data_IF_036914086747
#
_entry.id   IF_036914086747
#
_cell.length_a   1.000
_cell.length_b   1.000
_cell.length_c   1.000
_cell.angle_alpha   90.00
_cell.angle_beta   90.00
_cell.angle_gamma   90.00
#
_symmetry.space_group_name_H-M   'P 1'
#
loop_
_entity.id
_entity.type
_entity.pdbx_description
1 polymer ?
#
# COMPACT_ATOMS: atom_id res chain seq x y z
N UNK A 1 36.01 19.12 23.67
CA UNK A 1 35.45 19.68 21.98
C UNK A 1 34.32 20.61 22.11
N UNK A 2 33.99 21.55 22.02
CA UNK A 2 32.80 22.34 21.84
C UNK A 2 31.71 22.62 21.01
N UNK A 3 30.42 22.24 21.42
CA UNK A 3 29.02 22.25 20.71
C UNK A 3 28.19 22.85 20.76
N UNK A 4 27.96 23.96 19.56
CA UNK A 4 27.08 24.50 19.83
C UNK A 4 24.97 24.52 19.39
N UNK A 5 24.00 25.08 19.47
CA UNK A 5 22.85 24.32 19.65
C UNK A 5 22.09 25.86 19.37
N UNK A 6 22.23 25.94 18.09
CA UNK A 6 21.53 27.52 17.38
C UNK A 6 20.10 26.99 17.24
N UNK A 7 18.67 28.05 17.57
CA UNK A 7 17.64 28.10 16.73
C UNK A 7 17.70 27.95 14.68
N UNK A 8 18.80 27.25 14.44
CA UNK A 8 18.61 27.07 13.08
C UNK A 8 17.93 25.67 12.77
N UNK A 9 16.74 25.99 12.03
CA UNK A 9 15.64 25.27 11.42
C UNK A 9 16.68 23.59 10.66
N UNK A 10 16.70 22.78 11.07
CA UNK A 10 17.13 21.60 10.49
C UNK A 10 16.34 21.31 9.48
N UNK A 11 17.15 21.28 8.20
CA UNK A 11 16.69 20.56 7.26
C UNK A 11 15.80 21.11 6.29
N UNK A 12 16.00 21.54 5.35
CA UNK A 12 15.54 21.66 3.88
C UNK A 12 14.48 21.12 2.95
N UNK A 13 15.25 20.07 3.21
CA UNK A 13 14.41 18.51 2.32
C UNK A 13 13.25 18.66 2.69
N UNK A 14 12.26 18.47 1.29
CA UNK A 14 10.67 18.21 1.92
C UNK A 14 10.71 16.64 2.47
N UNK A 15 11.72 15.53 2.67
CA UNK A 15 11.45 14.45 3.04
C UNK A 15 11.83 14.12 4.06
N UNK A 16 12.36 15.05 4.96
CA UNK A 16 13.30 15.18 6.48
C UNK A 16 12.01 15.35 7.34
N UNK A 17 11.76 14.24 7.94
CA UNK A 17 10.62 14.13 9.02
C UNK A 17 11.84 14.27 10.49
N UNK A 18 10.99 14.60 11.98
CA UNK A 18 11.27 14.42 12.84
C UNK A 18 11.70 12.62 13.07
N UNK A 19 11.48 12.15 12.39
CA UNK A 19 11.88 10.66 12.58
C UNK A 19 13.32 10.35 11.93
N UNK A 20 13.34 11.01 10.57
CA UNK A 20 14.82 10.73 9.89
C UNK A 20 16.12 11.73 10.98
N UNK A 21 15.09 12.87 11.21
CA UNK A 21 16.56 13.84 11.78
C UNK A 21 17.04 13.27 13.35
N UNK A 22 16.11 12.17 14.00
CA UNK A 22 16.46 11.72 15.28
C UNK A 22 16.53 10.21 15.08
N UNK A 23 17.23 9.70 13.85
CA UNK A 23 17.30 8.31 13.18
C UNK A 23 16.53 7.33 13.88
N UNK A 24 15.23 8.01 14.80
CA UNK A 24 14.55 6.84 14.96
C UNK A 24 13.63 5.90 13.76
N UNK A 25 13.70 6.83 13.35
CA UNK A 25 13.08 5.83 11.92
C UNK A 25 13.68 5.02 11.31
N UNK A 26 15.29 5.52 11.43
CA UNK A 26 16.54 4.23 10.60
C UNK A 26 16.21 2.59 11.86
N UNK A 27 15.91 3.10 13.10
CA UNK A 27 15.64 1.73 13.69
C UNK A 27 14.58 1.17 13.43
N UNK A 28 13.20 2.19 12.88
CA UNK A 28 11.96 1.01 12.97
C UNK A 28 12.09 0.64 11.73
N UNK A 29 12.94 0.99 10.30
CA UNK A 29 13.09 0.38 9.23
C UNK A 29 13.52 -1.09 9.32
N UNK A 30 14.66 -1.03 10.32
CA UNK A 30 15.37 -2.46 10.48
C UNK A 30 13.91 -3.55 11.37
N UNK A 31 13.19 -3.08 12.43
CA UNK A 31 12.58 -3.69 13.17
C UNK A 31 11.32 -3.83 12.34
N UNK A 32 10.74 -3.47 11.13
CA UNK A 32 9.89 -3.80 10.53
C UNK A 32 10.04 -4.37 9.11
N UNK A 33 11.59 -4.38 9.04
CA UNK A 33 12.18 -5.47 7.99
C UNK A 33 11.99 -6.90 8.44
N UNK A 34 12.03 -7.40 10.43
CA UNK A 34 12.78 -8.59 10.31
C UNK A 34 11.61 -8.88 11.42
N UNK A 35 10.59 -8.17 12.09
CA UNK A 35 9.77 -8.41 12.59
C UNK A 35 8.17 -8.35 12.39
N UNK A 36 8.24 -7.46 11.06
CA UNK A 36 6.66 -6.97 10.87
C UNK A 36 5.98 -8.54 10.36
N UNK A 37 4.77 -8.83 10.11
CA UNK A 37 4.20 -9.35 9.72
C UNK A 37 3.99 -8.65 8.41
N UNK A 38 3.96 -9.23 7.03
CA UNK A 38 3.62 -8.62 6.08
C UNK A 38 1.93 -8.85 5.71
N UNK A 39 1.06 -7.88 5.27
CA UNK A 39 0.01 -8.20 5.01
C UNK A 39 -0.58 -8.14 3.11
N UNK A 40 -1.16 -8.57 2.54
CA UNK A 40 -1.28 -8.43 1.36
C UNK A 40 -2.57 -6.54 1.31
N UNK A 41 -1.90 -5.68 0.63
CA UNK A 41 -2.82 -4.67 0.57
C UNK A 41 -3.74 -4.57 0.41
N UNK A 42 -4.23 -5.69 -0.61
CA UNK A 42 -5.99 -5.72 -1.49
C UNK A 42 -6.48 -6.37 -0.86
N UNK A 43 -6.29 -7.26 0.00
CA UNK A 43 -7.18 -8.13 0.71
C UNK A 43 -7.19 -8.10 2.16
N UNK A 44 -5.83 -7.19 2.89
CA UNK A 44 -6.07 -7.22 4.54
C UNK A 44 -5.74 -8.84 5.05
N UNK A 45 -4.97 -9.49 4.36
CA UNK A 45 -4.82 -10.90 5.04
C UNK A 45 -3.21 -11.52 5.16
N UNK A 46 -2.52 -11.42 6.11
CA UNK A 46 -1.27 -11.78 6.57
C UNK A 46 -0.70 -12.74 5.27
N UNK A 47 0.31 -12.22 4.55
CA UNK A 47 1.37 -13.09 3.55
C UNK A 47 2.16 -13.60 4.37
N UNK A 48 2.57 -15.58 4.38
CA UNK A 48 4.05 -16.10 5.40
C UNK A 48 4.29 -16.39 4.31
N UNK A 49 5.80 -16.59 4.42
CA UNK A 49 6.76 -17.18 3.47
C UNK A 49 6.72 -19.28 4.55
N UNK A 50 6.63 -19.94 3.24
CA UNK A 50 7.12 -21.40 3.94
C UNK A 50 8.13 -21.93 3.54
N UNK A 51 9.12 -22.51 4.23
CA UNK A 51 10.23 -23.05 3.77
C UNK A 51 9.72 -24.42 2.88
N UNK A 52 10.29 -25.42 2.27
CA UNK A 52 10.18 -26.77 1.81
C UNK A 52 9.51 -27.35 2.81
N UNK A 53 11.03 -27.75 3.79
CA UNK A 53 10.43 -28.43 5.16
C UNK A 53 9.24 -27.95 5.65
N UNK A 54 8.72 -26.55 6.04
CA UNK A 54 7.42 -26.69 6.82
C UNK A 54 6.47 -26.95 5.71
N UNK A 55 6.80 -26.88 4.53
CA UNK A 55 5.86 -27.21 3.67
C UNK A 55 5.12 -29.03 3.67
N UNK A 56 6.27 -29.84 4.02
CA UNK A 56 6.14 -31.10 4.09
C UNK A 56 5.73 -31.36 5.12
N UNK A 57 6.23 -30.85 6.32
CA UNK A 57 5.29 -31.00 7.65
C UNK A 57 4.00 -30.57 7.88
N UNK A 58 3.61 -29.68 6.85
CA UNK A 58 2.24 -29.42 6.85
C UNK A 58 1.46 -30.82 5.98
N UNK A 59 2.20 -30.68 5.28
CA UNK A 59 1.03 -31.97 4.13
C UNK A 59 1.17 -33.34 5.06
N UNK A 60 2.50 -33.62 5.86
CA UNK A 60 2.21 -34.80 7.03
C UNK A 60 1.22 -34.43 8.17
N UNK A 61 0.61 -33.41 8.26
CA UNK A 61 0.13 -33.19 9.46
C UNK A 61 -1.46 -33.25 9.15
N UNK A 62 -2.08 -33.56 7.97
CA UNK A 62 -2.73 -33.57 7.59
C UNK A 62 -3.34 -35.32 8.02
N UNK A 63 -4.71 -35.29 7.89
CA UNK A 63 -5.55 -36.87 8.12
C UNK A 63 -4.35 -38.10 7.33
N UNK A 64 -4.16 -39.18 7.91
CA UNK A 64 -4.04 -39.96 7.30
C UNK A 64 -4.32 -40.72 6.44
N UNK A 65 -4.41 -41.37 5.24
CA UNK A 65 -5.42 -41.51 4.36
C UNK A 65 -5.61 -40.75 3.44
N UNK A 66 -5.48 -38.99 3.75
CA UNK A 66 -5.72 -37.79 2.52
C UNK A 66 -5.14 -38.71 1.23
N UNK A 67 -6.00 -38.64 0.08
CA UNK A 67 -5.42 -38.38 -0.59
C UNK A 67 -5.17 -37.29 -2.02
N UNK A 68 -3.78 -36.99 -1.74
CA UNK A 68 -3.16 -35.50 -2.56
C UNK A 68 -3.22 -35.85 -4.23
N UNK A 69 -3.50 -34.64 -4.95
CA UNK A 69 -2.60 -34.49 -5.79
C UNK A 69 -1.90 -33.41 -6.16
N UNK A 70 -0.24 -33.69 -6.02
CA UNK A 70 0.44 -32.56 -6.23
C UNK A 70 0.58 -31.83 -7.82
N UNK A 71 0.40 -30.89 -7.52
CA UNK A 71 0.72 -29.72 -9.46
C UNK A 71 1.45 -28.76 -8.41
N UNK A 72 2.05 -28.23 -9.97
CA UNK A 72 3.34 -27.53 -10.48
C UNK A 72 2.45 -26.44 -11.18
N UNK A 73 1.89 -25.00 -10.70
CA UNK A 73 1.32 -24.19 -11.91
C UNK A 73 2.31 -24.02 -12.61
N UNK A 74 2.32 -23.44 -14.59
CA UNK A 74 3.29 -22.77 -14.95
C UNK A 74 2.68 -21.93 -15.75
N UNK A 75 3.01 -20.37 -15.61
CA UNK A 75 2.63 -18.96 -16.18
C UNK A 75 2.87 -19.33 -17.81
N UNK A 76 1.73 -19.07 -18.13
CA UNK A 76 1.73 -19.20 -19.83
C UNK A 76 1.43 -17.47 -20.30
N UNK A 77 2.51 -17.03 -21.35
CA UNK A 77 1.80 -15.52 -21.17
C UNK A 77 0.40 -15.76 -22.79
N UNK A 78 -0.04 -14.89 -22.74
CA UNK A 78 -1.17 -15.02 -23.83
C UNK A 78 -0.23 -14.45 -25.21
N UNK A 79 -0.90 -15.27 -26.14
CA UNK A 79 -0.21 -15.91 -27.34
C UNK A 79 0.99 -16.35 -27.99
N UNK A 80 1.86 -17.19 -26.92
CA UNK A 80 2.81 -18.16 -27.17
C UNK A 80 1.74 -19.66 -27.35
N UNK A 81 2.94 -20.17 -28.44
CA UNK A 81 2.61 -20.98 -28.73
C UNK A 81 3.03 -22.43 -27.83
N UNK A 82 1.59 -23.10 -27.39
CA UNK A 82 1.36 -24.03 -26.53
C UNK A 82 2.23 -25.64 -26.61
N UNK A 83 2.34 -25.72 -27.97
CA UNK A 83 2.94 -26.85 -28.40
C UNK A 83 4.67 -26.70 -27.99
N UNK A 84 5.41 -26.03 -27.78
CA UNK A 84 6.97 -26.13 -27.49
C UNK A 84 6.57 -26.14 -26.06
N UNK A 85 5.87 -25.61 -25.42
CA UNK A 85 5.67 -25.83 -23.79
C UNK A 85 5.24 -27.20 -23.56
N UNK A 86 4.38 -28.02 -24.33
CA UNK A 86 4.04 -29.46 -24.16
C UNK A 86 5.50 -30.40 -24.47
N UNK A 87 6.20 -30.14 -25.68
CA UNK A 87 7.31 -30.44 -26.39
C UNK A 87 8.47 -30.52 -24.98
N UNK A 88 8.60 -29.66 -24.20
CA UNK A 88 9.83 -28.90 -23.45
C UNK A 88 9.01 -30.04 -21.92
N UNK A 89 7.73 -29.99 -21.64
CA UNK A 89 7.54 -30.81 -20.26
C UNK A 89 7.49 -32.22 -20.66
N UNK A 90 6.97 -32.58 -21.89
CA UNK A 90 7.12 -33.73 -22.32
C UNK A 90 8.70 -34.45 -21.70
N UNK A 91 9.72 -33.99 -22.93
CA UNK A 91 10.88 -34.02 -22.71
C UNK A 91 11.74 -33.94 -21.09
N UNK A 92 11.06 -33.66 -20.29
CA UNK A 92 11.54 -33.26 -18.84
C UNK A 92 10.79 -34.45 -18.23
N UNK A 93 9.97 -35.78 -19.05
CA UNK A 93 9.64 -36.72 -18.46
C UNK A 93 7.82 -36.77 -17.86
N UNK A 94 7.33 -35.34 -17.76
CA UNK A 94 5.98 -34.90 -17.53
C UNK A 94 5.03 -35.92 -18.33
N UNK A 95 4.11 -36.43 -17.78
CA UNK A 95 3.19 -37.39 -18.36
C UNK A 95 1.54 -36.90 -18.41
N UNK A 96 1.28 -35.97 -17.30
CA UNK A 96 -0.08 -35.34 -17.03
C UNK A 96 -0.05 -33.81 -17.18
N UNK A 97 -0.73 -33.43 -17.31
CA UNK A 97 -0.98 -32.03 -16.90
C UNK A 97 -2.56 -31.48 -16.73
N UNK A 98 -2.97 -30.79 -15.81
CA UNK A 98 -4.24 -30.12 -15.61
C UNK A 98 -4.73 -28.58 -16.27
N UNK A 99 -5.28 -28.88 -17.03
CA UNK A 99 -5.81 -27.07 -18.04
C UNK A 99 -7.53 -27.18 -17.47
N UNK A 100 -7.97 -25.72 -16.48
CA UNK A 100 -8.81 -25.77 -16.45
C UNK A 100 -9.42 -26.14 -15.53
N UNK A 101 -8.96 -26.86 -14.42
CA UNK A 101 -9.33 -28.03 -13.82
C UNK A 101 -9.46 -29.53 -14.17
N UNK A 102 -9.06 -30.06 -15.36
CA UNK A 102 -9.10 -31.56 -15.84
C UNK A 102 -7.61 -31.72 -16.25
N UNK A 103 -7.70 -32.99 -15.82
CA UNK A 103 -6.52 -33.77 -16.03
C UNK A 103 -6.87 -34.06 -17.30
N UNK A 104 -5.49 -33.69 -18.01
CA UNK A 104 -5.21 -34.40 -19.75
C UNK A 104 -3.78 -35.21 -19.59
N UNK A 105 -3.67 -36.07 -20.76
CA UNK A 105 -2.51 -36.73 -20.55
C UNK A 105 -1.57 -35.85 -21.86
N UNK A 106 -0.57 -35.77 -22.10
CA UNK A 106 -0.14 -34.59 -22.63
C UNK A 106 0.32 -35.22 -23.58
N UNK A 107 0.00 -35.96 -24.12
CA UNK A 107 0.14 -36.72 -25.62
C UNK A 107 -1.66 -36.07 -26.12
N UNK A 108 -2.33 -36.15 -25.45
CA UNK A 108 -4.14 -36.14 -25.82
C UNK A 108 -4.49 -34.81 -25.30
N UNK A 109 -3.47 -33.47 -25.10
CA UNK A 109 -3.70 -32.46 -24.88
C UNK A 109 -5.10 -31.71 -25.76
N UNK A 110 -5.98 -31.40 -25.73
CA UNK A 110 -7.23 -30.53 -27.02
C UNK A 110 -6.29 -29.24 -26.95
N UNK A 111 -6.91 -28.82 -28.17
CA UNK A 111 -6.36 -27.57 -28.72
C UNK A 111 -7.31 -26.13 -27.61
N UNK A 112 -6.32 -25.57 -27.36
CA UNK A 112 -6.26 -24.45 -26.23
C UNK A 112 -6.86 -23.07 -26.92
N UNK A 113 -7.68 -22.28 -26.10
CA UNK A 113 -7.67 -21.09 -26.80
C UNK A 113 -6.84 -19.95 -26.91
N UNK A 114 -6.12 -19.55 -28.13
CA UNK A 114 -4.72 -18.57 -27.46
C UNK A 114 -4.99 -17.24 -27.17
N UNK A 115 -6.07 -16.73 -27.21
CA UNK A 115 -6.88 -15.36 -26.57
C UNK A 115 -7.19 -15.11 -25.49
N UNK A 116 -7.48 -16.76 -24.60
CA UNK A 116 -7.65 -16.23 -23.44
C UNK A 116 -6.62 -17.12 -22.50
N UNK A 117 -6.86 -16.59 -20.79
CA UNK A 117 -6.05 -16.76 -19.67
C UNK A 117 -6.36 -18.47 -19.12
N UNK A 118 -5.34 -19.18 -19.13
CA UNK A 118 -5.96 -20.16 -18.82
C UNK A 118 -4.69 -20.82 -17.90
N UNK A 119 -5.81 -21.30 -16.70
CA UNK A 119 -4.56 -22.32 -15.77
C UNK A 119 -4.24 -23.51 -16.13
N UNK A 120 -3.01 -23.42 -15.96
CA UNK A 120 -2.25 -24.97 -16.10
C UNK A 120 -1.44 -25.33 -15.24
N UNK A 121 -1.16 -26.56 -14.72
CA UNK A 121 -0.85 -27.13 -14.16
C UNK A 121 -0.11 -28.33 -14.39
N UNK A 122 0.46 -28.62 -14.25
CA UNK A 122 1.19 -30.24 -13.89
C UNK A 122 1.62 -31.07 -12.90
N UNK A 123 0.90 -32.22 -13.08
CA UNK A 123 0.95 -33.35 -12.79
C UNK A 123 2.25 -33.90 -12.03
N UNK A 124 2.70 -33.40 -10.87
CA UNK A 124 4.18 -34.02 -10.23
C UNK A 124 3.91 -35.46 -9.60
N UNK A 125 3.06 -35.71 -8.64
CA UNK A 125 2.79 -37.13 -8.14
C UNK A 125 1.39 -37.36 -7.40
N UNK A 126 0.76 -38.25 -7.44
CA UNK A 126 -0.64 -38.76 -6.90
C UNK A 126 -0.02 -39.82 -5.14
N UNK A 127 -0.13 -38.90 -4.28
CA UNK A 127 0.34 -39.50 -2.93
C UNK A 127 -0.65 -39.70 -1.82
N UNK A 128 -0.72 -40.48 -1.25
CA UNK A 128 -1.15 -40.73 0.06
C UNK A 128 -0.74 -39.93 0.85
N UNK A 129 -1.38 -39.40 2.22
CA UNK A 129 -0.60 -38.79 2.73
C UNK A 129 -0.48 -40.04 3.96
N UNK A 130 0.96 -40.69 4.45
CA UNK A 130 1.11 -41.25 5.62
C UNK A 130 2.64 -41.04 6.12
N UNK A 131 3.01 -41.20 7.31
CA UNK A 131 4.30 -40.70 8.12
C UNK A 131 5.72 -41.57 7.70
N UNK A 132 4.84 -42.79 6.64
CA UNK A 132 5.90 -44.12 6.32
C UNK A 132 6.56 -43.62 4.85
N UNK A 133 5.43 -42.54 4.26
CA UNK A 133 5.93 -42.38 3.03
C UNK A 133 6.62 -40.63 2.98
N UNK A 134 7.48 -39.89 3.89
CA UNK A 134 7.86 -38.93 4.00
C UNK A 134 8.87 -38.37 2.94
N UNK A 135 9.51 -39.47 2.65
CA UNK A 135 10.82 -39.41 1.31
C UNK A 135 9.99 -39.39 -0.01
N UNK A 136 9.14 -39.38 -0.16
CA UNK A 136 8.32 -39.81 -1.35
C UNK A 136 7.53 -38.18 -1.43
N UNK A 137 6.77 -37.67 -0.32
CA UNK A 137 6.57 -36.54 -0.15
C UNK A 137 7.30 -35.68 0.03
N UNK A 138 8.25 -35.64 0.29
CA UNK A 138 9.77 -34.61 0.28
C UNK A 138 9.74 -34.70 -1.71
N UNK A 139 10.27 -35.86 -1.98
CA UNK A 139 10.31 -35.42 -3.76
C UNK A 139 9.56 -35.13 -4.10
N UNK A 140 8.62 -34.94 -3.94
CA UNK A 140 7.23 -34.67 -5.19
C UNK A 140 7.08 -32.94 -4.78
N UNK A 141 7.11 -32.75 -3.56
CA UNK A 141 6.62 -31.20 -3.00
C UNK A 141 8.43 -30.52 -3.38
N UNK A 142 9.44 -31.13 -3.79
CA UNK A 142 10.68 -30.32 -4.26
C UNK A 142 10.63 -30.18 -5.56
N UNK A 143 10.10 -31.65 -5.82
CA UNK A 143 10.10 -30.90 -7.76
C UNK A 143 8.84 -30.18 -8.14
N UNK A 144 7.63 -30.18 -7.37
CA UNK A 144 6.67 -29.38 -7.61
C UNK A 144 7.18 -27.92 -7.16
N UNK A 145 7.50 -27.56 -6.50
CA UNK A 145 7.87 -26.57 -6.52
C UNK A 145 9.39 -26.00 -6.91
N UNK A 146 10.24 -26.73 -7.43
CA UNK A 146 11.34 -26.04 -8.59
C UNK A 146 10.65 -26.06 -9.99
N UNK A 147 9.49 -27.16 -10.24
CA UNK A 147 9.05 -26.53 -11.55
C UNK A 147 7.65 -25.27 -11.93
N UNK A 148 7.24 -24.89 -10.46
CA UNK A 148 6.17 -24.10 -9.99
C UNK A 148 7.20 -22.52 -9.85
N UNK A 149 8.72 -22.79 -10.21
CA UNK A 149 9.86 -21.84 -9.69
C UNK A 149 8.90 -21.03 -7.81
N UNK A 150 8.69 -21.93 -6.97
CA UNK A 150 8.30 -21.95 -5.77
C UNK A 150 6.74 -21.65 -5.63
N UNK A 151 6.17 -21.97 -6.41
CA UNK A 151 4.67 -22.08 -6.04
C UNK A 151 4.57 -23.85 -6.51
N UNK A 152 3.24 -24.07 -5.51
CA UNK A 152 2.60 -25.54 -5.63
C UNK A 152 1.48 -25.68 -5.16
N UNK A 153 0.56 -26.34 -5.70
CA UNK A 153 -0.68 -26.79 -4.99
C UNK A 153 -1.04 -28.22 -4.75
N UNK A 154 -1.82 -28.58 -3.80
CA UNK A 154 -1.83 -29.73 -3.47
C UNK A 154 -3.55 -29.83 -3.77
N UNK A 155 -4.18 -30.43 -4.25
CA UNK A 155 -5.23 -30.91 -4.70
C UNK A 155 -5.80 -32.51 -3.75
N UNK A 156 -6.85 -31.81 -3.31
CA UNK A 156 -7.96 -33.17 -2.31
C UNK A 156 -8.70 -34.29 -3.46
N UNK A 157 -8.25 -35.22 -3.59
CA UNK A 157 -8.71 -35.62 -4.84
C UNK A 157 -10.17 -36.79 -4.07
N UNK A 158 -11.03 -36.25 -4.15
CA UNK A 158 -12.45 -36.96 -3.69
C UNK A 158 -12.97 -37.67 -4.92
N UNK A 159 -12.84 -38.68 -4.79
CA UNK A 159 -14.19 -39.70 -6.23
C UNK A 159 -15.41 -39.67 -5.96
N UNK A 160 -16.33 -38.43 -5.20
CA UNK A 160 -17.75 -38.15 -5.02
C UNK A 160 -17.84 -37.49 -5.81
N UNK A 161 -16.83 -36.03 -6.30
CA UNK A 161 -16.73 -34.92 -7.18
C UNK A 161 -16.18 -34.39 -8.01
N UNK A 162 -16.59 -34.31 -9.13
CA UNK A 162 -16.15 -33.97 -10.09
C UNK A 162 -14.74 -33.46 -10.01
N UNK A 163 -13.33 -33.27 -11.24
CA UNK A 163 -12.31 -32.89 -10.80
C UNK A 163 -12.22 -31.66 -10.46
N UNK A 164 -12.97 -30.79 -11.69
CA UNK A 164 -12.78 -29.27 -11.21
C UNK A 164 -13.39 -28.30 -10.50
N UNK A 165 -14.20 -29.00 -8.77
CA UNK A 165 -14.52 -29.00 -7.76
C UNK A 165 -14.05 -29.35 -6.84
N UNK A 166 -12.79 -30.11 -6.82
CA UNK A 166 -11.99 -30.41 -5.87
C UNK A 166 -11.33 -29.41 -5.43
N UNK A 167 -11.42 -28.75 -3.90
CA UNK A 167 -10.26 -28.29 -3.03
C UNK A 167 -9.08 -28.35 -2.99
N UNK A 168 -8.35 -27.26 -3.22
CA UNK A 168 -6.47 -27.39 -2.83
C UNK A 168 -6.20 -26.38 -2.14
N UNK A 169 -5.31 -26.84 -1.24
CA UNK A 169 -4.16 -25.46 -0.51
C UNK A 169 -3.14 -25.31 -1.64
N UNK A 170 -2.81 -24.02 -1.55
CA UNK A 170 -1.31 -23.69 -2.07
C UNK A 170 -0.58 -23.24 -1.07
N UNK A 171 0.34 -24.02 -1.77
CA UNK A 171 2.17 -23.32 -1.08
C UNK A 171 2.88 -22.40 -1.69
N UNK A 172 3.41 -21.88 -1.42
CA UNK A 172 4.57 -21.09 -1.69
C UNK A 172 5.85 -20.50 -0.82
N UNK A 173 7.19 -20.79 -1.68
CA UNK A 173 8.05 -20.15 -1.16
C UNK A 173 8.33 -18.41 -1.06
N UNK A 174 7.09 -17.96 -1.40
CA UNK A 174 7.24 -16.50 -1.67
C UNK A 174 6.53 -16.21 -0.56
N UNK A 175 6.25 -14.93 -0.25
CA UNK A 175 5.08 -14.17 0.59
C UNK A 175 3.97 -13.96 -0.55
N UNK A 176 2.65 -14.98 -0.47
CA UNK A 176 1.94 -14.96 -1.64
C UNK A 176 0.34 -14.33 -0.60
N UNK A 177 -0.48 -14.00 -1.52
CA UNK A 177 -1.59 -13.79 -0.85
C UNK A 177 -2.92 -14.84 -2.11
N UNK A 178 -3.18 -16.06 -1.04
CA UNK A 178 -4.28 -17.34 -1.22
C UNK A 178 -5.56 -16.21 -1.95
N UNK A 179 -6.06 -15.16 -1.67
CA UNK A 179 -7.40 -14.64 -1.98
C UNK A 179 -7.03 -14.00 -3.63
N UNK A 180 -5.77 -13.40 -4.01
CA UNK A 180 -5.79 -12.18 -4.92
C UNK A 180 -4.98 -13.35 -5.67
N UNK A 181 -3.77 -13.92 -5.27
CA UNK A 181 -2.94 -14.60 -5.64
C UNK A 181 -1.64 -13.88 -6.67
N UNK A 182 -1.70 -12.56 -5.45
CA UNK A 182 -0.67 -11.98 -5.63
C UNK A 182 0.74 -12.70 -4.82
N UNK A 183 2.38 -12.68 -5.28
CA UNK A 183 3.52 -12.72 -5.20
C UNK A 183 4.11 -11.35 -4.45
N UNK A 184 4.94 -11.23 -3.03
CA UNK A 184 5.68 -10.15 -2.61
C UNK A 184 7.00 -10.52 -2.67
N UNK A 185 7.73 -10.15 -2.65
CA UNK A 185 9.08 -9.84 -2.87
C UNK A 185 9.70 -9.79 -1.04
N UNK A 186 10.59 -10.71 -0.76
CA UNK A 186 11.05 -10.33 0.76
C UNK A 186 11.32 -8.80 0.93
N UNK A 187 10.68 -7.98 1.94
CA UNK A 187 11.09 -6.60 2.11
C UNK A 187 12.41 -6.76 3.14
N UNK A 188 13.13 -5.65 2.78
CA UNK A 188 14.42 -5.06 3.22
C UNK A 188 14.45 -4.20 4.10
N UNK A 189 15.28 -2.96 4.95
CA UNK A 189 15.48 -2.29 5.79
C UNK A 189 14.84 -1.19 4.31
N UNK A 190 15.75 -1.05 3.04
CA UNK A 190 15.56 -0.78 2.25
C UNK A 190 14.23 0.33 1.72
N UNK A 191 13.27 -0.80 1.88
CA UNK A 191 12.01 -0.95 1.16
C UNK A 191 11.54 0.06 2.23
N UNK A 192 11.41 0.13 3.23
CA UNK A 192 10.81 1.21 4.11
C UNK A 192 11.66 2.49 4.30
N UNK A 193 12.60 2.90 3.47
CA UNK A 193 12.84 4.30 3.39
C UNK A 193 12.20 5.24 1.87
N UNK A 194 11.48 6.18 2.56
CA UNK A 194 10.85 6.91 1.19
C UNK A 194 11.70 7.78 1.16
N UNK A 195 13.11 7.77 1.32
CA UNK A 195 14.30 8.51 0.82
C UNK A 195 15.03 7.86 -0.07
N UNK A 196 14.59 6.56 -0.68
CA UNK A 196 15.07 5.84 -1.91
C UNK A 196 14.06 4.94 -3.08
N UNK A 197 14.51 4.84 -3.94
CA UNK A 197 13.69 5.02 -4.81
C UNK A 197 13.21 3.03 -5.21
N UNK A 198 13.39 2.18 -3.75
CA UNK A 198 13.30 1.01 -3.84
C UNK A 198 11.92 0.96 -2.68
N UNK A 199 11.65 1.81 -2.12
CA UNK A 199 11.05 2.30 -0.71
C UNK A 199 9.74 3.50 -0.52
N UNK A 200 9.94 4.21 -1.72
CA UNK A 200 8.68 5.20 -1.57
C UNK A 200 7.76 4.85 -2.32
N UNK A 201 7.03 5.63 -2.46
CA UNK A 201 5.24 5.77 -3.10
C UNK A 201 6.01 6.26 -4.40
N UNK A 202 5.57 5.28 -5.48
CA UNK A 202 5.25 5.80 -6.16
C UNK A 202 4.76 7.22 -7.04
N UNK A 203 3.68 7.35 -6.83
CA UNK A 203 2.83 8.27 -6.84
C UNK A 203 3.48 9.81 -6.65
N UNK A 204 3.48 9.62 -5.33
CA UNK A 204 4.73 11.16 -4.74
C UNK A 204 6.05 11.35 -4.70
N UNK A 205 6.50 9.85 -4.80
CA UNK A 205 7.65 9.50 -4.87
C UNK A 205 8.74 9.79 -3.57
N UNK A 206 7.46 9.59 -2.35
CA UNK A 206 7.91 9.60 -0.87
C UNK A 206 7.82 11.08 -0.16
N UNK A 207 7.42 12.36 -1.20
CA UNK A 207 7.03 12.75 -0.24
C UNK A 207 5.73 12.94 0.59
N UNK A 208 5.08 12.04 0.27
CA UNK A 208 3.61 11.78 0.98
C UNK A 208 2.66 12.76 1.05
N UNK A 209 3.41 13.83 0.41
CA UNK A 209 1.80 15.05 -0.21
C UNK A 209 2.20 14.75 -1.68
N UNK A 210 0.76 15.60 -2.07
CA UNK A 210 0.44 15.65 -3.56
C UNK A 210 0.12 16.89 -3.41
N UNK A 211 0.11 18.20 -4.74
CA UNK A 211 -0.63 19.31 -4.93
C UNK A 211 -1.92 18.76 -5.18
N UNK A 212 -2.72 18.50 -4.01
CA UNK A 212 -4.20 18.68 -4.55
C UNK A 212 -5.23 19.73 -4.37
N UNK A 213 -6.67 19.95 -4.90
CA UNK A 213 -6.99 20.96 -4.56
C UNK A 213 -7.47 20.62 -2.79
N UNK A 214 -7.57 21.80 -1.96
CA UNK A 214 -8.38 21.26 -0.49
C UNK A 214 -9.92 21.78 -0.60
N UNK A 215 -10.47 20.33 -0.26
CA UNK A 215 -12.29 20.98 -0.52
C UNK A 215 -12.61 21.80 0.13
N UNK A 216 -11.57 22.57 1.18
CA UNK A 216 -11.84 23.40 2.36
C UNK A 216 -12.23 24.99 1.33
N UNK A 217 -10.73 25.13 0.31
CA UNK A 217 -10.93 25.89 -0.03
C UNK A 217 -11.71 26.08 -1.20
N UNK A 218 -11.90 24.57 -1.92
CA UNK A 218 -13.21 24.80 -2.96
C UNK A 218 -14.95 25.41 -2.62
N UNK A 219 -14.62 24.53 -1.47
CA UNK A 219 -16.16 25.15 -0.83
C UNK A 219 -15.84 25.44 0.72
N UNK A 220 -15.56 27.07 0.77
CA UNK A 220 -15.50 27.57 2.26
C UNK A 220 -16.27 27.57 3.38
N UNK A 221 -17.71 27.59 2.93
CA UNK A 221 -18.62 27.44 3.59
C UNK A 221 -19.75 26.66 3.13
N UNK A 222 -20.17 25.89 3.75
CA UNK A 222 -20.74 24.16 3.43
C UNK A 222 -21.87 24.58 3.70
N UNK A 223 -22.07 25.25 4.26
CA UNK A 223 -24.09 26.28 4.48
C UNK A 223 -24.30 26.83 3.52
N UNK A 224 -23.54 27.14 2.41
CA UNK A 224 -24.51 27.90 1.41
C UNK A 224 -24.91 26.15 0.07
N UNK A 225 -25.69 27.60 -0.47
CA UNK A 225 -26.34 26.16 -1.34
C UNK A 225 -25.46 26.72 -2.79
N UNK A 226 -25.49 25.89 -3.81
CA UNK A 226 -24.89 25.94 -4.90
C UNK A 226 -25.73 27.39 -6.04
N UNK A 227 -26.56 27.63 -5.78
CA UNK A 227 -27.06 28.88 -6.11
C UNK A 227 -26.57 30.22 -5.48
N UNK A 228 -26.06 29.93 -3.91
CA UNK A 228 -25.76 31.04 -3.64
C UNK A 228 -24.22 30.64 -3.22
N UNK A 229 -23.53 30.29 -4.51
CA UNK A 229 -22.06 30.29 -4.30
C UNK A 229 -21.38 29.64 -3.53
N UNK A 230 -21.74 28.18 -3.36
CA UNK A 230 -20.87 27.64 -2.31
C UNK A 230 -19.75 27.32 -2.93
N UNK A 231 -19.48 26.98 -4.23
CA UNK A 231 -18.14 26.63 -4.83
C UNK A 231 -17.88 28.07 -5.16
N UNK A 232 -16.02 28.45 -4.56
CA UNK A 232 -15.16 28.92 -5.22
C UNK A 232 -14.47 29.13 -6.35
N UNK A 233 -14.68 28.28 -6.60
CA UNK A 233 -14.03 28.02 -8.41
C UNK A 233 -14.90 28.43 -9.23
N UNK A 234 -16.37 28.92 -8.98
CA UNK A 234 -17.21 28.57 -10.58
C UNK A 234 -17.64 30.41 -9.81
N UNK A 235 -18.02 30.62 -11.69
CA UNK A 235 -18.56 31.90 -11.79
C UNK A 235 -19.41 31.96 -10.46
N UNK A 236 -19.75 33.25 -9.70
CA UNK A 236 -21.13 33.04 -9.06
C UNK A 236 -22.32 33.46 -9.90
N UNK A 237 -22.83 32.79 -9.65
CA UNK A 237 -24.53 32.22 -10.56
C UNK A 237 -25.71 33.17 -10.39
N UNK A 238 -25.51 34.05 -9.26
CA UNK A 238 -26.79 35.47 -9.00
C UNK A 238 -26.16 36.28 -9.79
N UNK A 239 -24.49 36.50 -10.50
CA UNK A 239 -24.11 37.56 -11.18
C UNK A 239 -23.99 36.98 -12.77
N UNK A 240 -23.86 36.33 -12.92
CA UNK A 240 -23.24 35.58 -14.22
C UNK A 240 -24.80 34.59 -14.91
N UNK A 241 -25.73 35.19 -15.21
CA UNK A 241 -26.33 34.00 -16.17
C UNK A 241 -26.04 33.27 -16.98
N UNK A 242 -25.00 33.08 -17.67
CA UNK A 242 -24.63 32.01 -18.83
C UNK A 242 -24.45 30.97 -17.84
N UNK A 243 -23.77 31.24 -16.76
CA UNK A 243 -22.99 30.21 -15.72
C UNK A 243 -24.52 29.33 -15.17
N UNK A 244 -25.40 30.68 -14.33
CA UNK A 244 -26.91 29.56 -14.39
C UNK A 244 -27.33 28.99 -14.84
N UNK A 245 -27.44 29.41 -16.46
CA UNK A 245 -27.97 28.31 -17.34
C UNK A 245 -27.28 26.62 -17.09
N UNK A 246 -26.18 26.66 -17.56
CA UNK A 246 -25.66 25.79 -17.45
C UNK A 246 -25.36 25.50 -15.78
N UNK A 247 -25.87 25.53 -14.61
CA UNK A 247 -25.88 25.00 -13.31
C UNK A 247 -27.16 24.69 -13.35
N UNK A 248 -28.28 25.27 -13.85
CA UNK A 248 -29.45 24.75 -14.11
C UNK A 248 -29.80 23.34 -14.79
N UNK A 249 -28.77 23.03 -16.14
CA UNK A 249 -28.52 22.04 -16.99
C UNK A 249 -28.19 20.97 -16.21
N UNK A 250 -27.14 21.27 -15.12
CA UNK A 250 -26.14 19.96 -14.11
C UNK A 250 -27.52 19.86 -13.80
N UNK A 251 -28.39 20.42 -12.49
CA UNK A 251 -29.20 19.96 -11.42
C UNK A 251 -30.72 19.67 -11.80
N UNK A 252 -31.14 19.65 -13.82
CA UNK A 252 -31.92 18.97 -14.35
C UNK A 252 -31.54 17.19 -14.33
N UNK A 253 -30.32 17.56 -15.03
CA UNK A 253 -29.85 15.91 -15.69
C UNK A 253 -29.89 15.24 -14.46
N UNK A 254 -28.93 15.30 -13.23
CA UNK A 254 -28.41 14.41 -11.90
C UNK A 254 -29.23 14.91 -10.86
N UNK A 255 -30.70 15.38 -11.10
CA UNK A 255 -31.24 16.22 -9.94
C UNK A 255 -30.84 16.54 -8.78
N UNK A 256 -29.86 17.23 -9.19
CA UNK A 256 -28.89 18.21 -7.94
C UNK A 256 -30.25 19.32 -6.81
N UNK A 257 -30.16 19.79 -6.28
CA UNK A 257 -30.83 20.90 -5.62
C UNK A 257 -30.49 21.58 -5.39
N UNK A 258 -30.62 22.85 -6.00
CA UNK A 258 -29.58 24.16 -6.25
C UNK A 258 -30.06 25.16 -5.44
N UNK A 259 -30.36 24.94 -4.43
CA UNK A 259 -31.34 26.19 -3.28
C UNK A 259 -30.86 25.24 -1.67
N UNK A 260 -30.28 24.43 -1.18
CA UNK A 260 -30.28 23.32 -0.39
C UNK A 260 -28.33 23.45 -0.15
N UNK A 261 -28.28 24.18 0.97
CA UNK A 261 -26.86 24.23 1.87
C UNK A 261 -25.73 22.76 1.15
N UNK A 262 -24.32 22.92 0.74
CA UNK A 262 -23.90 21.96 0.16
C UNK A 262 -23.44 20.51 0.99
N UNK A 263 -23.61 20.46 2.60
CA UNK A 263 -23.15 20.30 2.87
C UNK A 263 -24.45 18.95 2.97
N UNK A 264 -25.98 19.18 2.98
CA UNK A 264 -27.01 18.49 2.68
C UNK A 264 -27.36 17.87 1.78
N UNK A 265 -26.08 17.93 0.68
CA UNK A 265 -26.56 17.33 -0.53
C UNK A 265 -25.84 16.03 -0.40
N UNK A 266 -26.62 15.00 -0.90
CA UNK A 266 -26.28 13.49 -1.02
C UNK A 266 -24.90 12.79 -1.27
N UNK A 267 -24.25 12.15 -0.40
CA UNK A 267 -23.08 11.92 -1.30
C UNK A 267 -22.69 11.71 -2.52
N UNK A 268 -23.63 11.22 -3.29
CA UNK A 268 -23.76 11.15 -4.78
C UNK A 268 -23.61 12.22 -5.40
N UNK A 269 -24.32 13.39 -4.67
CA UNK A 269 -24.87 14.60 -5.71
C UNK A 269 -23.04 15.58 -5.30
N UNK A 270 -22.76 15.34 -3.94
CA UNK A 270 -21.13 16.11 -3.76
C UNK A 270 -20.36 15.29 -4.76
N UNK A 271 -20.31 14.30 -4.87
CA UNK A 271 -19.23 13.66 -5.50
C UNK A 271 -19.44 13.65 -7.30
N UNK A 272 -20.47 13.77 -7.70
CA UNK A 272 -20.59 14.71 -8.87
C UNK A 272 -20.25 15.90 -9.18
N UNK A 273 -20.66 16.89 -7.97
CA UNK A 273 -20.23 18.01 -8.23
C UNK A 273 -18.52 18.47 -8.01
N UNK A 274 -17.94 17.32 -7.05
CA UNK A 274 -16.48 17.44 -7.24
C UNK A 274 -15.50 16.24 -8.21
N UNK A 275 -16.33 15.29 -9.01
CA UNK A 275 -15.67 14.75 -9.81
C UNK A 275 -16.13 14.47 -10.95
N UNK A 276 -17.26 15.03 -10.98
CA UNK A 276 -18.00 15.13 -12.49
C UNK A 276 -18.68 13.75 -13.00
N UNK A 277 -18.59 14.05 -14.44
CA UNK A 277 -19.27 12.67 -15.18
C UNK A 277 -18.39 13.13 -16.33
N UNK A 278 -17.65 12.70 -16.95
CA UNK A 278 -16.80 13.13 -18.34
C UNK A 278 -17.61 11.85 -19.37
N UNK A 279 -18.20 11.32 -18.96
CA UNK A 279 -18.55 10.08 -20.34
C UNK A 279 -20.47 10.64 -20.40
N UNK A 280 -20.97 11.59 -19.93
CA UNK A 280 -21.96 12.27 -20.31
C UNK A 280 -22.09 13.82 -20.77
N UNK A 281 -22.79 13.92 -21.82
CA UNK A 281 -23.02 15.08 -22.66
C UNK A 281 -24.41 15.62 -21.96
N UNK A 282 -24.64 16.77 -21.29
CA UNK A 282 -25.35 17.42 -20.79
C UNK A 282 -25.87 18.50 -21.61
N UNK A 283 -27.32 18.55 -22.14
CA UNK A 283 -28.04 19.66 -22.98
C UNK A 283 -27.77 20.63 -22.31
N UNK A 284 -27.76 22.27 -22.75
CA UNK A 284 -28.09 22.97 -22.68
C UNK A 284 -29.13 23.80 -22.82
N UNK A 285 -29.70 23.58 -23.95
CA UNK A 285 -31.18 23.95 -24.78
C UNK A 285 -32.25 22.54 -24.57
N UNK A 286 -33.29 22.85 -24.94
CA UNK A 286 -34.43 22.06 -24.67
C UNK A 286 -34.18 21.04 -25.87
N UNK A 287 -33.62 22.01 -27.29
CA UNK A 287 -33.58 21.67 -28.32
C UNK A 287 -32.54 20.91 -28.68
N UNK A 288 -31.43 20.68 -27.71
CA UNK A 288 -30.37 20.04 -27.93
C UNK A 288 -29.09 20.21 -28.56
N UNK A 289 -29.00 21.71 -29.05
CA UNK A 289 -28.15 22.16 -29.90
C UNK A 289 -26.62 22.40 -29.58
N UNK A 290 -26.74 22.54 -28.40
CA UNK A 290 -25.40 23.45 -27.23
C UNK A 290 -25.47 22.06 -26.19
N UNK A 291 -24.64 21.12 -26.13
CA UNK A 291 -23.95 20.04 -24.78
C UNK A 291 -22.54 20.54 -24.61
N UNK A 292 -22.68 19.94 -23.77
CA UNK A 292 -21.24 20.43 -22.60
C UNK A 292 -20.93 18.87 -21.71
N UNK A 293 -19.82 18.66 -21.53
CA UNK A 293 -19.36 17.28 -20.46
C UNK A 293 -18.87 17.98 -19.28
N UNK A 294 -19.54 17.47 -18.36
CA UNK A 294 -19.05 18.43 -16.90
C UNK A 294 -17.56 17.65 -16.05
N UNK A 295 -16.36 17.81 -15.94
CA UNK A 295 -15.54 17.04 -15.67
C UNK A 295 -15.08 17.26 -14.07
N UNK A 296 -15.91 17.63 -13.27
CA UNK A 296 -15.78 17.72 -12.01
C UNK A 296 -14.85 19.18 -11.48
N UNK A 297 -14.78 19.48 -10.41
CA UNK A 297 -13.78 20.33 -9.90
C UNK A 297 -12.19 20.15 -10.19
N UNK A 298 -12.29 18.67 -9.59
CA UNK A 298 -10.78 18.06 -8.80
C UNK A 298 -10.05 18.00 -10.59
N UNK A 299 -10.85 17.12 -11.37
CA UNK A 299 -10.03 17.01 -12.67
C UNK A 299 -9.59 18.18 -13.57
N UNK A 300 -10.73 19.15 -13.10
CA UNK A 300 -10.57 20.77 -14.35
C UNK A 300 -9.11 21.43 -13.28
N UNK A 301 -9.52 21.61 -12.05
CA UNK A 301 -8.11 22.43 -11.36
C UNK A 301 -6.88 21.91 -11.82
N UNK A 302 -6.75 20.63 -11.70
CA UNK A 302 -5.61 19.44 -11.86
C UNK A 302 -4.95 19.74 -13.49
N UNK A 303 -6.20 19.50 -14.21
CA UNK A 303 -5.68 20.08 -15.65
C UNK A 303 -5.44 21.80 -15.83
N UNK A 304 -5.84 22.20 -15.61
CA UNK A 304 -5.63 24.00 -15.38
C UNK A 304 -4.19 24.40 -14.75
N UNK A 305 -3.73 23.35 -13.72
CA UNK A 305 -2.87 23.53 -12.68
C UNK A 305 -1.69 23.16 -13.91
N UNK A 306 -1.62 22.24 -14.83
CA UNK A 306 -0.44 21.41 -15.45
C UNK A 306 -0.60 22.51 -16.85
N UNK A 307 -1.39 23.08 -17.33
CA UNK A 307 -1.33 23.96 -18.48
C UNK A 307 -0.70 25.14 -18.70
N UNK A 308 -0.94 26.07 -17.46
CA UNK A 308 -0.31 27.58 -17.52
C UNK A 308 0.34 28.11 -16.77
N UNK A 309 1.47 29.16 -16.25
CA UNK A 309 2.42 29.28 -15.42
C UNK A 309 1.37 30.75 -15.03
N UNK A 310 0.61 31.15 -15.65
CA UNK A 310 -0.19 32.49 -15.31
C UNK A 310 -1.40 31.90 -14.23
N UNK A 311 -2.11 30.49 -14.70
CA UNK A 311 -3.39 30.09 -13.87
C UNK A 311 -2.79 29.33 -12.75
N UNK A 312 -1.20 28.77 -12.74
CA UNK A 312 -0.62 28.10 -11.46
C UNK A 312 -0.34 29.09 -10.14
N UNK A 313 -0.29 30.55 -10.84
CA UNK A 313 -0.16 31.37 -9.86
C UNK A 313 -1.46 32.04 -8.89
N UNK A 314 -2.44 31.96 -9.45
CA UNK A 314 -3.45 32.01 -9.35
C UNK A 314 -4.10 30.73 -8.34
N UNK A 315 -4.21 29.39 -8.68
CA UNK A 315 -4.42 28.49 -8.20
C UNK A 315 -3.76 28.31 -6.83
N UNK A 316 -2.10 28.70 -6.86
CA UNK A 316 -1.62 27.98 -5.74
C UNK A 316 -2.06 28.38 -4.50
N UNK A 317 -3.29 29.55 -4.66
CA UNK A 317 -3.89 30.10 -3.34
C UNK A 317 -5.56 28.61 -2.95
N UNK A 318 -5.75 28.11 -4.04
CA UNK A 318 -6.76 27.12 -3.65
C UNK A 318 -6.21 25.88 -3.69
N UNK A 319 -4.74 25.46 -3.66
CA UNK A 319 -4.07 23.70 -4.07
C UNK A 319 -3.18 24.26 -3.02
N UNK A 320 -3.30 23.19 -2.12
CA UNK A 320 -2.38 23.07 -0.80
C UNK A 320 -1.52 21.65 -0.95
N UNK A 321 -0.63 21.64 -0.26
CA UNK A 321 -0.22 20.29 0.05
C UNK A 321 -1.29 19.61 1.42
N UNK A 322 -1.65 18.53 0.53
CA UNK A 322 -2.72 17.22 0.64
C UNK A 322 -1.93 16.26 0.65
N UNK A 323 -2.39 15.13 1.50
CA UNK A 323 -1.85 13.83 1.71
C UNK A 323 -1.96 13.23 0.82
N UNK A 324 -0.79 12.49 -0.08
CA UNK A 324 -1.06 11.33 -1.06
C UNK A 324 -2.34 10.75 -0.75
N UNK A 325 -2.97 10.77 -2.40
CA UNK A 325 -4.45 9.60 -2.54
C UNK A 325 -3.70 8.38 -2.66
N UNK A 326 -2.80 7.76 -3.46
CA UNK A 326 -2.06 6.38 -2.88
C UNK A 326 -1.35 6.07 -1.41
N UNK A 327 -0.71 6.63 -1.12
CA UNK A 327 0.20 6.19 0.30
C UNK A 327 -0.48 6.63 1.72
N UNK A 328 -1.70 7.95 1.43
CA UNK A 328 -2.46 8.49 2.42
C UNK A 328 -1.51 8.66 3.76
N UNK A 329 -0.32 9.71 2.64
CA UNK A 329 0.90 10.46 3.33
C UNK A 329 1.86 9.41 4.28
N UNK A 330 1.58 7.94 3.99
CA UNK A 330 2.76 6.84 4.58
C UNK A 330 4.15 7.11 3.80
N UNK A 331 4.38 7.57 2.52
CA UNK A 331 5.57 8.12 1.81
C UNK A 331 6.10 6.87 1.25
N UNK A 332 5.34 6.01 1.09
CA UNK A 332 6.28 4.24 1.27
C UNK A 332 4.97 3.64 -0.01
N UNK A 333 6.15 2.75 -0.56
CA UNK A 333 5.09 1.76 -1.70
C UNK A 333 4.58 0.79 -0.89
N UNK A 334 3.20 0.42 -1.46
CA UNK A 334 1.97 -0.36 -0.80
C UNK A 334 2.37 -1.34 0.04
N UNK A 335 2.93 -2.59 -0.16
CA UNK A 335 3.48 -3.66 0.17
C UNK A 335 3.91 -3.93 1.64
N UNK A 336 4.83 -2.17 1.39
CA UNK A 336 5.90 -1.91 3.04
C UNK A 336 4.94 -0.94 4.01
N UNK A 337 4.29 -0.69 3.48
CA UNK A 337 3.08 0.22 4.44
C UNK A 337 2.21 -0.64 4.92
N UNK A 338 2.13 -1.76 3.93
CA UNK A 338 0.74 -2.94 4.99
C UNK A 338 1.59 -3.50 5.96
N UNK A 339 2.79 -3.72 6.08
CA UNK A 339 3.95 -4.66 7.05
C UNK A 339 3.03 -4.26 8.65
N UNK A 340 2.71 -4.90 9.23
CA UNK A 340 2.47 -4.82 10.56
C UNK A 340 3.26 -4.97 11.72
N UNK A 341 3.74 -4.38 12.55
CA UNK A 341 4.62 -4.68 14.01
C UNK A 341 3.66 -4.73 14.77
N UNK A 342 3.13 -5.98 15.39
CA UNK A 342 2.35 -5.73 17.05
C UNK A 342 1.01 -4.95 16.72
N UNK A 343 0.12 -5.30 15.52
CA UNK A 343 -0.97 -5.04 14.44
C UNK A 343 -0.95 -3.00 14.55
N UNK A 344 -0.41 -2.78 14.03
CA UNK A 344 0.03 -1.38 14.05
C UNK A 344 1.26 -1.31 12.82
N UNK A 345 0.95 -0.50 11.39
CA UNK A 345 1.94 -0.39 10.31
C UNK A 345 3.14 0.97 10.67
N UNK A 346 4.15 1.11 9.54
CA UNK A 346 4.96 1.91 9.93
C UNK A 346 4.37 3.31 9.96
N UNK A 347 3.25 3.96 9.13
CA UNK A 347 3.29 4.94 8.91
C UNK A 347 2.32 5.52 10.47
N UNK A 348 1.45 4.35 10.59
CA UNK A 348 0.54 4.75 11.67
C UNK A 348 1.28 4.47 13.03
N UNK A 349 2.54 3.96 13.21
CA UNK A 349 3.18 4.35 14.60
C UNK A 349 3.76 5.85 14.21
N UNK A 350 4.37 6.13 12.89
CA UNK A 350 5.38 7.11 13.03
C UNK A 350 4.13 8.48 13.17
N UNK A 351 2.70 8.21 13.05
CA UNK A 351 1.74 9.23 13.12
C UNK A 351 1.18 9.48 14.85
N UNK A 352 1.38 8.23 15.63
CA UNK A 352 1.47 8.44 16.66
C UNK A 352 2.13 9.55 17.27
N UNK A 353 1.83 10.42 18.78
CA UNK A 353 2.24 11.09 19.50
C UNK A 353 3.25 10.67 20.13
N UNK A 354 4.62 11.44 20.51
CA UNK A 354 5.42 10.66 21.09
C UNK A 354 5.56 10.06 22.24
N UNK A 355 4.98 10.51 23.10
CA UNK A 355 4.30 9.82 24.31
C UNK A 355 3.80 8.18 24.10
N UNK A 356 2.95 8.17 23.06
CA UNK A 356 1.76 7.35 22.59
C UNK A 356 2.74 5.81 22.34
N UNK A 357 3.93 6.28 20.79
CA UNK A 357 5.04 6.07 20.61
C UNK A 357 5.88 5.45 21.23
N UNK A 358 6.07 6.13 22.72
CA UNK A 358 7.16 5.65 23.52
C UNK A 358 6.03 4.52 24.08
N UNK A 359 5.05 5.00 24.59
CA UNK A 359 4.38 3.74 25.64
C UNK A 359 4.25 2.29 24.52
N UNK A 360 3.67 2.58 23.34
CA UNK A 360 3.85 1.32 22.82
C UNK A 360 4.98 0.72 22.68
N UNK A 361 6.23 1.19 22.42
CA UNK A 361 7.41 0.38 21.76
C UNK A 361 7.93 -0.36 23.58
N UNK A 362 7.35 0.46 24.65
CA UNK A 362 7.62 0.25 25.68
C UNK A 362 7.23 -1.45 26.13
N UNK A 363 5.60 -1.30 25.55
CA UNK A 363 4.86 -2.57 25.87
C UNK A 363 4.53 -3.69 25.10
N UNK A 364 5.60 -3.32 23.86
CA UNK A 364 6.61 -4.53 22.90
C UNK A 364 6.58 -5.60 23.76
N UNK A 365 5.83 -6.75 23.78
CA UNK A 365 5.82 -8.15 23.94
C UNK A 365 7.23 -8.87 22.96
N UNK A 366 8.32 -9.26 23.02
CA UNK A 366 9.05 -9.97 22.33
C UNK A 366 9.49 -10.85 23.11
N UNK A 367 9.56 -12.26 22.02
CA UNK A 367 9.91 -13.63 22.54
C UNK A 367 11.89 -13.43 22.96
N UNK A 368 12.29 -14.70 22.82
CA UNK A 368 13.12 -15.00 23.26
C UNK A 368 14.63 -14.80 21.75
N UNK A 369 13.74 -15.16 20.46
CA UNK A 369 14.21 -14.86 19.34
C UNK A 369 13.95 -13.62 18.63
N UNK A 370 12.78 -13.45 19.11
CA UNK A 370 12.83 -11.32 18.66
C UNK A 370 13.44 -10.28 19.29
N UNK A 371 13.99 -11.00 20.51
CA UNK A 371 14.74 -10.35 21.90
C UNK A 371 16.08 -10.61 21.11
N UNK A 372 16.77 -11.76 20.42
CA UNK A 372 18.32 -11.64 19.86
C UNK A 372 18.52 -10.66 18.24
N UNK A 373 17.17 -10.93 17.64
CA UNK A 373 17.56 -9.95 16.50
C UNK A 373 17.36 -8.55 16.77
N UNK A 374 16.02 -8.30 17.53
CA UNK A 374 15.94 -6.99 17.84
C UNK A 374 15.87 -5.78 18.94
N UNK A 375 16.48 -6.57 20.24
CA UNK A 375 15.93 -6.44 21.25
C UNK A 375 16.89 -4.89 21.85
N UNK A 376 18.10 -4.78 21.55
CA UNK A 376 19.48 -4.11 20.66
C UNK A 376 18.37 -2.66 20.41
N UNK A 377 17.86 -2.92 19.27
CA UNK A 377 17.43 -2.05 18.54
C UNK A 377 15.99 -1.42 19.46
N UNK A 378 15.44 -2.07 20.00
CA UNK A 378 14.33 -1.37 20.53
C UNK A 378 14.63 -0.33 21.59
N UNK A 379 15.65 -1.19 22.69
CA UNK A 379 16.24 -0.13 23.53
C UNK A 379 17.00 0.83 22.73
N UNK A 380 17.34 1.12 22.06
CA UNK A 380 17.70 2.16 21.33
C UNK A 380 16.91 3.21 21.00
N UNK A 381 15.70 2.69 20.65
CA UNK A 381 14.54 3.33 19.87
C UNK A 381 13.70 3.95 21.43
N UNK A 382 13.58 3.34 22.13
CA UNK A 382 12.76 3.52 23.04
C UNK A 382 13.70 4.71 24.07
N UNK A 383 15.03 4.54 24.08
CA UNK A 383 15.81 5.57 24.39
C UNK A 383 15.64 7.09 24.35
N UNK A 384 15.83 6.90 22.49
CA UNK A 384 15.59 8.14 21.81
C UNK A 384 14.14 9.07 21.90
N UNK A 385 13.31 7.91 22.19
CA UNK A 385 11.85 8.62 22.52
C UNK A 385 11.96 9.04 23.79
N UNK A 386 12.79 8.23 24.63
CA UNK A 386 11.95 9.01 26.02
C UNK A 386 13.08 10.19 26.24
N UNK A 387 14.08 10.48 25.46
CA UNK A 387 14.97 11.72 25.50
C UNK A 387 14.23 12.66 24.63
N UNK A 388 13.49 12.44 23.72
CA UNK A 388 12.24 13.51 23.37
C UNK A 388 10.84 14.06 24.13
N UNK A 389 10.69 12.92 24.55
CA UNK A 389 9.40 13.17 25.56
C UNK A 389 10.19 13.92 26.60
N UNK A 390 11.40 13.63 27.04
CA UNK A 390 11.99 14.31 28.54
C UNK A 390 12.36 15.89 28.68
N UNK A 391 12.63 16.07 26.96
CA UNK A 391 12.23 17.74 26.76
C UNK A 391 11.55 17.91 26.04
N UNK A 392 9.90 17.49 26.47
CA UNK A 392 8.73 18.39 26.27
C UNK A 392 8.24 18.20 24.76
N UNK A 393 8.90 17.45 23.81
CA UNK A 393 8.28 17.32 22.65
C UNK A 393 7.31 15.97 22.41
N UNK A 394 6.81 15.65 23.54
CA UNK A 394 5.30 14.70 23.89
C UNK A 394 3.95 14.34 22.53
N UNK A 395 4.25 15.76 22.13
CA UNK A 395 3.06 15.74 21.45
C UNK A 395 3.11 15.78 19.87
N UNK A 396 4.15 15.72 19.83
CA UNK A 396 5.35 15.57 18.45
C UNK A 396 4.80 14.29 17.84
N UNK A 397 4.80 14.16 16.21
CA UNK A 397 4.65 13.07 15.77
C UNK A 397 6.11 12.80 14.77
N UNK A 398 6.72 11.32 14.50
CA UNK A 398 7.56 10.98 13.72
C UNK A 398 7.35 11.70 12.16
N UNK A 399 6.67 11.42 12.42
CA UNK A 399 5.80 11.58 10.48
C UNK A 399 5.91 13.01 10.24
N UNK A 400 6.05 14.08 11.34
CA UNK A 400 5.76 15.64 11.37
C UNK A 400 6.89 16.30 10.19
N UNK A 401 6.65 16.89 9.59
CA UNK A 401 8.25 17.57 8.58
C UNK A 401 8.84 18.30 9.16
N UNK A 402 10.35 17.99 8.96
CA UNK A 402 10.83 18.78 9.50
C UNK A 402 11.02 20.45 9.47
N UNK A 403 11.08 20.97 7.86
CA UNK A 403 10.89 21.96 7.81
C UNK A 403 9.68 22.75 8.63
N UNK A 404 8.40 21.79 8.74
CA UNK A 404 7.29 22.92 9.55
C UNK A 404 7.29 22.79 11.47
N UNK A 405 8.78 22.27 11.35
CA UNK A 405 9.47 22.87 13.15
C UNK A 405 9.55 24.28 13.44
N UNK A 406 9.31 24.55 14.57
CA UNK A 406 9.66 26.02 15.09
C UNK A 406 11.02 25.74 15.71
N UNK A 407 11.83 26.93 15.47
CA UNK A 407 12.98 27.13 15.73
C UNK A 407 13.47 26.49 17.18
N UNK A 408 12.64 26.82 18.25
CA UNK A 408 12.49 25.84 19.91
C UNK A 408 12.31 24.48 19.30
N UNK A 409 11.57 23.91 18.82
CA UNK A 409 11.40 22.26 18.31
C UNK A 409 12.53 21.94 18.11
N UNK A 410 12.88 22.62 16.78
CA UNK A 410 14.63 22.04 16.36
C UNK A 410 15.32 22.23 17.57
N UNK A 411 15.36 23.29 18.03
CA UNK A 411 16.86 23.23 18.68
C UNK A 411 16.31 22.00 20.10
N UNK A 412 15.15 21.62 20.66
CA UNK A 412 15.20 20.59 21.62
C UNK A 412 15.51 19.45 20.85
N UNK A 413 15.09 18.93 19.69
CA UNK A 413 15.62 17.65 19.15
C UNK A 413 16.94 17.75 18.82
N UNK A 414 17.33 18.82 18.47
CA UNK A 414 18.79 18.44 18.66
C UNK A 414 19.63 18.61 20.01
N UNK A 415 18.49 19.14 20.93
CA UNK A 415 19.59 18.62 22.35
C UNK A 415 19.35 17.55 22.70
N UNK A 416 17.68 16.52 22.91
CA UNK A 416 17.61 15.46 22.91
C UNK A 416 18.87 14.23 22.25
N UNK A 417 19.08 14.54 20.50
CA UNK A 417 19.76 13.90 20.14
C UNK A 417 21.49 14.17 20.45
N UNK A 418 21.77 15.37 20.98
CA UNK A 418 23.11 15.07 21.36
C UNK A 418 22.89 14.08 22.95
N UNK A 419 22.31 14.56 23.87
CA UNK A 419 21.59 14.27 25.18
C UNK A 419 22.32 12.48 25.39
N UNK A 420 21.55 11.91 23.92
CA UNK A 420 21.65 10.60 23.76
C UNK A 420 22.72 9.94 23.31
N UNK A 421 23.43 10.92 22.61
CA UNK A 421 25.20 10.48 22.24
C UNK A 421 26.13 9.65 23.41
N UNK A 422 25.40 9.89 24.55
CA UNK A 422 26.80 9.77 25.68
C UNK A 422 27.83 10.11 25.69
N UNK A 423 28.05 11.57 25.18
CA UNK A 423 28.80 12.38 25.06
C UNK A 423 29.98 13.03 26.70
N UNK A 424 30.98 12.32 27.10
CA UNK A 424 31.54 13.05 28.21
C UNK A 424 32.50 13.98 27.75
N UNK A 425 32.62 15.20 28.60
CA UNK A 425 33.51 16.37 28.27
C UNK A 425 33.67 17.12 27.38
N UNK A 426 32.18 17.23 26.67
CA UNK A 426 31.96 17.95 25.65
C UNK A 426 31.68 19.33 26.49
N UNK A 427 31.70 20.56 25.82
CA UNK A 427 31.18 21.83 26.26
C UNK A 427 29.66 22.31 25.16
N UNK A 428 29.02 22.23 25.57
CA UNK A 428 27.44 22.70 25.01
C UNK A 428 27.24 24.17 25.46
N UNK A 429 27.18 24.41 24.26
CA UNK A 429 26.90 25.99 24.08
C UNK A 429 24.80 26.37 23.24
N UNK A 430 24.61 26.55 24.39
CA UNK A 430 23.01 26.84 24.28
C UNK A 430 22.65 28.10 23.84
N UNK A 431 21.84 28.56 22.70
CA UNK A 431 21.71 29.65 22.00
C UNK A 431 19.94 30.16 22.61
N UNK A 432 19.45 30.45 23.59
CA UNK A 432 18.24 30.27 24.29
C UNK A 432 17.19 29.39 23.92
N UNK A 433 17.91 28.17 24.87
CA UNK A 433 17.11 26.57 24.63
C UNK A 433 15.56 27.08 25.25
#
# INVERSE_FOLDING_TARGET
PAIAIEQKTTGHSPRSTVGTVTEIYDYLRVLYARLGTMYCPDCDVPVETQTTDEVIERILAMDAGTKLLILAPVDINVGQAYETLWEKLRTQGFLRVRIDGVTYRLEDVPDIDRRRRHEVEVVIDRITVAAKNRSRIADSVESALALGEGLMYACYCDDEIPEQEWDFETFSLFYFCDQCGQSFEELTPHNYSFNSPLGWCEYCEGLGTELGTNLSELIPDPNRSLQDAAVAAWPDPRTNPEFSKTLDAIAKQFRIPLDVPFNQLSVKQQRFVLYGDEDRWIPLDEAGTVQFQYKGLYPAIEEASRLSFGFRSRLQEMTGEVPCSVCNGSRLRTDAAAVRFQGKTIGQFCDLPLKDALAFIKKAKLDKREKQIAGDLIKEATSRLQFLVDVGLEYLTLGRSAPSLSGGESQRIRLASQVGSGLCGVLYVLDEP
#
